data_IF_098157128748
#
_entry.id   IF_098157128748
#
_cell.length_a   1.000
_cell.length_b   1.000
_cell.length_c   1.000
_cell.angle_alpha   90.00
_cell.angle_beta   90.00
_cell.angle_gamma   90.00
#
_symmetry.space_group_name_H-M   'P 1'
#
loop_
_entity.id
_entity.type
_entity.pdbx_description
1 polymer ?
#
# COMPACT_ATOMS: atom_id res chain seq x y z
N UNK A 1 3.62 -49.63 13.96
CA UNK A 1 2.84 -48.61 14.37
C UNK A 1 3.74 -47.74 14.51
N UNK A 2 5.15 -48.53 14.84
CA UNK A 2 6.64 -47.65 15.60
C UNK A 2 7.34 -46.95 13.91
N UNK A 3 7.21 -48.12 13.22
CA UNK A 3 8.25 -47.31 12.17
C UNK A 3 7.53 -46.00 11.54
N UNK A 4 6.22 -46.20 10.93
CA UNK A 4 5.71 -45.24 10.37
C UNK A 4 5.52 -43.76 11.22
N UNK A 5 5.66 -43.39 12.34
CA UNK A 5 5.34 -42.29 13.22
C UNK A 5 7.13 -42.16 12.96
N UNK A 6 8.14 -42.85 13.28
CA UNK A 6 9.74 -42.24 12.88
C UNK A 6 10.07 -41.35 11.67
N UNK A 7 9.45 -42.23 10.50
CA UNK A 7 9.10 -42.03 8.87
C UNK A 7 8.47 -40.69 9.19
N UNK A 8 7.14 -40.36 9.69
CA UNK A 8 6.67 -39.34 9.18
C UNK A 8 7.29 -37.88 10.11
N UNK A 9 8.22 -38.48 11.62
CA UNK A 9 8.97 -37.40 12.34
C UNK A 9 10.38 -36.73 11.30
N UNK A 10 10.55 -37.93 10.98
CA UNK A 10 11.84 -37.55 9.99
C UNK A 10 11.60 -36.48 8.76
N UNK A 11 10.60 -37.24 8.33
CA UNK A 11 10.39 -36.29 6.92
C UNK A 11 9.37 -34.85 6.79
N UNK A 12 8.87 -34.73 8.44
CA UNK A 12 8.90 -33.43 9.12
C UNK A 12 9.87 -32.95 9.45
N UNK A 13 11.08 -33.21 9.49
CA UNK A 13 12.44 -32.89 10.16
C UNK A 13 12.70 -32.35 9.16
N UNK A 14 12.92 -32.97 7.67
CA UNK A 14 13.15 -32.92 6.79
C UNK A 14 12.35 -31.29 5.96
N UNK A 15 11.23 -31.44 5.86
CA UNK A 15 10.52 -30.89 5.28
C UNK A 15 10.97 -28.82 6.00
N UNK A 16 10.64 -29.19 7.07
CA UNK A 16 11.49 -27.92 8.15
C UNK A 16 12.38 -27.46 7.63
N UNK A 17 13.47 -28.18 7.68
CA UNK A 17 14.83 -27.87 7.16
C UNK A 17 14.58 -26.91 5.40
N UNK A 18 13.77 -28.06 4.69
CA UNK A 18 13.89 -27.64 3.45
C UNK A 18 12.79 -25.99 3.23
N UNK A 19 11.84 -25.80 4.01
CA UNK A 19 11.34 -24.87 4.65
C UNK A 19 12.26 -23.58 4.99
N UNK A 20 12.85 -24.11 6.21
CA UNK A 20 14.14 -22.70 6.29
C UNK A 20 14.98 -22.26 5.36
N UNK A 21 15.17 -23.62 4.13
CA UNK A 21 15.92 -22.85 2.95
C UNK A 21 15.48 -21.76 1.89
N UNK A 22 14.01 -22.04 2.28
CA UNK A 22 12.79 -21.56 1.49
C UNK A 22 13.01 -19.73 2.28
N UNK A 23 12.47 -19.91 2.87
CA UNK A 23 12.57 -18.90 3.90
C UNK A 23 13.79 -17.78 3.76
N UNK A 24 14.97 -18.36 3.54
CA UNK A 24 16.08 -17.66 3.54
C UNK A 24 15.85 -16.96 2.55
N UNK A 25 15.78 -17.67 1.46
CA UNK A 25 15.45 -16.79 0.03
C UNK A 25 14.77 -15.59 -0.35
N UNK A 26 13.68 -16.16 0.55
CA UNK A 26 12.52 -14.95 0.28
C UNK A 26 12.91 -13.55 1.63
N UNK A 27 13.66 -13.96 2.80
CA UNK A 27 13.84 -12.86 3.57
C UNK A 27 14.89 -11.75 2.95
N UNK A 28 15.76 -12.67 1.81
CA UNK A 28 17.18 -12.24 1.35
C UNK A 28 16.17 -11.02 -0.15
N UNK A 29 15.61 -11.73 -0.52
CA UNK A 29 14.65 -10.95 -1.40
C UNK A 29 14.12 -9.51 -1.08
N UNK A 30 13.31 -9.82 0.44
CA UNK A 30 12.49 -8.91 0.98
C UNK A 30 13.42 -7.38 1.29
N UNK A 31 14.35 -8.08 2.11
CA UNK A 31 15.41 -7.45 2.73
C UNK A 31 16.45 -6.14 1.39
N UNK A 32 16.81 -7.09 0.12
CA UNK A 32 16.65 -6.23 -0.93
C UNK A 32 15.66 -5.21 -1.37
N UNK A 33 14.56 -5.76 -1.31
CA UNK A 33 13.81 -4.52 -1.76
C UNK A 33 13.51 -3.22 -0.60
N UNK A 34 13.65 -3.84 0.89
CA UNK A 34 13.54 -2.53 1.72
C UNK A 34 14.14 -1.73 1.29
N UNK A 35 15.86 -2.19 0.80
CA UNK A 35 17.16 -1.27 1.20
C UNK A 35 16.67 -0.23 -0.11
N UNK A 36 15.95 -0.28 -1.27
CA UNK A 36 15.07 0.74 -2.38
C UNK A 36 14.15 1.68 -1.62
N UNK A 37 13.67 0.96 -1.19
CA UNK A 37 12.50 1.90 -0.93
C UNK A 37 12.60 3.31 -0.40
N UNK A 38 12.83 3.75 0.57
CA UNK A 38 13.09 4.85 1.16
C UNK A 38 14.16 5.88 0.29
N UNK A 39 14.91 5.39 -0.31
CA UNK A 39 15.94 6.52 -1.23
C UNK A 39 14.98 6.77 -3.03
N UNK A 40 14.46 5.40 -3.26
CA UNK A 40 13.32 5.63 -4.07
C UNK A 40 12.35 6.84 -4.10
N UNK A 41 11.58 6.56 -2.73
CA UNK A 41 10.60 7.55 -2.75
C UNK A 41 11.42 9.17 -1.95
N UNK A 42 12.16 9.15 -1.51
CA UNK A 42 12.81 10.15 -1.47
C UNK A 42 13.18 11.47 -2.28
N UNK A 43 13.63 10.87 -3.22
CA UNK A 43 14.35 10.81 -4.82
C UNK A 43 13.43 11.60 -5.69
N UNK A 44 12.01 10.51 -5.73
CA UNK A 44 10.78 10.95 -6.60
C UNK A 44 10.25 12.19 -6.27
N UNK A 45 9.76 12.06 -4.44
CA UNK A 45 9.06 13.02 -3.98
C UNK A 45 9.99 14.24 -3.92
N UNK A 46 10.98 14.53 -3.87
CA UNK A 46 11.96 15.81 -4.00
C UNK A 46 12.18 16.52 -5.51
N UNK A 47 12.35 15.65 -6.31
CA UNK A 47 12.45 15.73 -7.47
C UNK A 47 11.04 16.00 -8.21
N UNK A 48 9.72 15.28 -7.85
CA UNK A 48 8.44 15.88 -8.10
C UNK A 48 7.87 17.41 -7.71
N UNK A 49 8.18 17.91 -6.04
CA UNK A 49 7.76 18.81 -5.54
C UNK A 49 9.05 20.09 -6.22
N UNK A 50 10.00 20.08 -6.50
CA UNK A 50 11.40 20.63 -6.55
C UNK A 50 10.98 21.03 -8.08
N UNK A 51 10.07 20.11 -9.30
CA UNK A 51 9.60 20.94 -10.42
C UNK A 51 8.52 21.29 -10.32
N UNK A 52 7.72 21.90 -9.73
CA UNK A 52 6.62 22.55 -9.56
C UNK A 52 6.81 23.78 -9.39
N UNK A 53 5.89 24.62 -10.17
CA UNK A 53 5.80 26.20 -10.46
C UNK A 53 4.96 26.95 -9.34
N UNK A 54 5.63 26.95 -7.90
CA UNK A 54 4.90 27.43 -6.68
C UNK A 54 4.22 26.19 -5.99
N UNK A 55 4.11 27.07 -4.34
CA UNK A 55 3.51 26.36 -3.31
C UNK A 55 2.43 26.37 -3.50
N UNK A 56 1.59 26.84 -4.32
CA UNK A 56 -0.31 26.63 -4.50
C UNK A 56 -0.25 25.83 -5.24
N UNK A 57 0.42 25.07 -6.32
CA UNK A 57 0.32 24.27 -7.32
C UNK A 57 0.24 22.28 -6.50
N UNK A 58 1.08 22.51 -5.40
CA UNK A 58 1.46 21.76 -4.54
C UNK A 58 0.21 21.67 -3.76
N UNK A 59 0.25 22.88 -3.37
CA UNK A 59 -1.28 22.72 -2.14
C UNK A 59 -2.35 22.04 -2.98
N UNK A 60 -2.88 22.56 -4.10
CA UNK A 60 -4.16 22.00 -4.64
C UNK A 60 -4.04 20.96 -5.20
N UNK A 61 -3.41 20.11 -5.55
CA UNK A 61 -3.21 19.03 -6.18
C UNK A 61 -2.83 18.47 -4.75
N UNK A 62 -2.06 18.54 -3.63
CA UNK A 62 -1.92 17.97 -2.31
C UNK A 62 -3.53 17.46 -2.07
N UNK A 63 -4.22 18.64 -1.47
CA UNK A 63 -5.18 18.11 -1.18
C UNK A 63 -6.25 17.82 -1.58
N UNK A 64 -6.76 18.31 -3.37
CA UNK A 64 -6.98 17.00 -4.10
C UNK A 64 -6.44 15.54 -4.22
N UNK A 65 -5.79 15.20 -3.96
CA UNK A 65 -4.79 14.00 -3.68
C UNK A 65 -5.54 13.37 -2.73
N UNK A 66 -5.44 14.06 -1.04
CA UNK A 66 -6.04 13.65 -0.32
C UNK A 66 -7.00 13.35 0.33
N UNK A 67 -7.78 14.33 -0.45
CA UNK A 67 -9.29 14.40 -0.13
C UNK A 67 -9.88 13.07 -0.74
N UNK A 68 -9.80 12.78 -2.28
CA UNK A 68 -9.85 11.41 -3.06
C UNK A 68 -9.22 10.29 -2.12
N UNK A 69 -8.15 10.10 -1.40
CA UNK A 69 -7.62 8.71 -0.72
C UNK A 69 -8.66 8.86 0.43
N UNK A 70 -8.58 9.75 1.42
CA UNK A 70 -9.76 9.95 2.62
C UNK A 70 -11.41 9.32 1.73
N UNK A 71 -11.50 9.50 0.95
CA UNK A 71 -12.57 8.98 0.34
C UNK A 71 -12.65 7.65 -0.13
N UNK A 72 -11.66 7.27 -0.65
CA UNK A 72 -11.48 5.79 -1.40
C UNK A 72 -11.09 5.14 -0.06
N UNK A 73 -10.16 5.48 0.82
CA UNK A 73 -10.12 4.72 1.97
C UNK A 73 -11.47 4.51 2.95
N UNK A 74 -12.27 5.18 3.20
CA UNK A 74 -13.44 5.55 3.85
C UNK A 74 -14.04 3.87 3.26
N UNK A 75 -14.15 4.32 2.05
CA UNK A 75 -15.20 3.42 0.62
C UNK A 75 -14.50 1.50 0.67
N UNK A 76 -13.33 1.74 0.56
CA UNK A 76 -12.46 0.28 0.47
C UNK A 76 -12.86 0.01 2.19
N UNK A 77 -12.47 0.17 3.23
CA UNK A 77 -12.78 -0.27 4.75
C UNK A 77 -14.34 -0.06 4.79
N UNK A 78 -14.84 0.19 4.46
CA UNK A 78 -16.91 -0.31 4.58
C UNK A 78 -17.28 -1.36 3.65
N UNK A 79 -16.82 -1.46 2.79
CA UNK A 79 -16.56 -2.38 1.98
C UNK A 79 -15.95 -3.91 2.23
N UNK A 80 -14.61 -3.73 3.31
CA UNK A 80 -14.03 -4.85 3.72
C UNK A 80 -15.05 -5.12 4.46
N UNK A 81 -15.44 -4.11 5.35
CA UNK A 81 -16.60 -4.35 6.93
C UNK A 81 -17.90 -5.33 6.11
N UNK A 82 -18.07 -4.49 4.96
CA UNK A 82 -19.93 -5.56 4.46
C UNK A 82 -19.43 -6.49 4.20
N UNK A 83 -18.75 -6.87 3.26
CA UNK A 83 -18.14 -8.41 3.00
C UNK A 83 -17.72 -9.42 4.12
N UNK A 84 -17.04 -8.73 4.95
CA UNK A 84 -16.84 -9.50 5.88
C UNK A 84 -18.09 -10.00 6.71
N UNK A 85 -19.33 -9.28 7.42
CA UNK A 85 -20.79 -9.27 7.63
C UNK A 85 -21.47 -10.12 6.83
N UNK A 86 -21.50 -9.81 5.65
CA UNK A 86 -22.05 -10.61 4.67
C UNK A 86 -22.21 -12.19 4.30
N UNK A 87 -20.84 -12.26 3.75
CA UNK A 87 -20.19 -13.41 3.78
C UNK A 87 -19.68 -14.36 4.85
N UNK A 88 -19.76 -13.65 5.95
CA UNK A 88 -19.14 -14.59 7.19
C UNK A 88 -18.29 -15.25 7.26
N UNK A 89 -16.80 -15.03 6.19
CA UNK A 89 -15.96 -15.93 6.52
C UNK A 89 -15.30 -17.06 7.48
N UNK A 90 -15.58 -16.39 9.17
CA UNK A 90 -15.04 -16.68 10.61
C UNK A 90 -16.16 -17.48 10.74
N UNK A 91 -17.57 -17.29 10.35
CA UNK A 91 -18.74 -18.32 11.55
C UNK A 91 -18.51 -19.38 10.81
N UNK A 92 -18.90 -19.86 11.99
CA UNK A 92 -18.69 -21.38 12.93
C UNK A 92 -17.45 -22.17 12.76
N UNK A 93 -16.38 -21.27 12.65
CA UNK A 93 -14.63 -21.91 13.23
C UNK A 93 -14.91 -22.34 14.71
N UNK A 94 -15.83 -21.67 15.51
CA UNK A 94 -15.44 -21.53 17.04
C UNK A 94 -14.40 -22.04 17.99
N UNK A 95 -13.15 -21.14 17.73
CA UNK A 95 -12.09 -21.77 17.79
C UNK A 95 -11.65 -20.55 19.35
N UNK A 96 -10.82 -21.87 20.15
CA UNK A 96 -10.59 -21.01 21.57
C UNK A 96 -9.35 -20.43 21.60
N UNK A 97 -9.40 -19.49 22.08
CA UNK A 97 -7.95 -18.64 21.81
C UNK A 97 -7.21 -19.39 23.31
N UNK A 98 -6.49 -20.89 22.33
CA UNK A 98 -5.66 -21.21 23.59
C UNK A 98 -5.03 -20.53 24.31
N UNK A 99 -4.48 -20.93 26.07
CA UNK A 99 -3.85 -20.27 26.92
C UNK A 99 -2.07 -19.42 27.02
N UNK A 100 -1.59 -20.22 25.53
CA UNK A 100 -0.16 -20.09 24.99
C UNK A 100 -0.35 -18.80 24.60
N UNK A 101 0.74 -17.60 24.73
CA UNK A 101 1.08 -16.64 24.19
C UNK A 101 1.86 -17.08 22.76
N UNK A 102 0.63 -16.79 21.74
CA UNK A 102 1.62 -16.52 20.25
C UNK A 102 2.09 -15.41 19.84
N UNK A 103 3.51 -15.61 20.33
CA UNK A 103 4.45 -14.56 19.75
C UNK A 103 4.08 -14.51 18.29
N UNK A 104 3.55 -13.69 17.84
CA UNK A 104 3.57 -13.11 16.45
C UNK A 104 4.93 -12.38 15.53
N UNK A 105 5.36 -12.05 16.78
CA UNK A 105 6.53 -11.77 16.26
C UNK A 105 6.93 -10.10 15.52
N UNK A 106 5.51 -9.41 15.79
CA UNK A 106 5.30 -8.06 15.05
C UNK A 106 4.87 -7.14 16.43
N UNK A 107 5.62 -6.13 15.93
CA UNK A 107 6.37 -5.00 16.81
C UNK A 107 5.16 -4.26 16.59
N UNK A 108 4.06 -4.09 17.60
CA UNK A 108 2.94 -2.95 18.00
C UNK A 108 2.96 -2.35 18.90
N UNK A 109 3.55 -1.11 18.72
CA UNK A 109 3.45 -0.02 19.44
C UNK A 109 2.12 0.54 19.97
N UNK A 110 1.76 0.61 20.48
CA UNK A 110 0.07 0.82 21.15
C UNK A 110 0.01 2.33 20.71
N UNK A 111 -0.74 2.48 19.58
CA UNK A 111 -1.18 3.14 18.70
C UNK A 111 -2.58 4.87 19.75
N UNK A 112 -1.65 5.63 20.42
CA UNK A 112 -2.02 7.16 20.54
C UNK A 112 -1.99 7.68 19.40
N UNK A 113 -3.29 8.39 19.50
CA UNK A 113 -3.32 9.71 18.37
C UNK A 113 -2.61 10.62 18.31
N UNK A 114 -2.15 11.20 19.60
CA UNK A 114 -1.03 12.25 20.01
C UNK A 114 0.17 11.43 18.97
N UNK A 115 0.92 10.26 19.51
CA UNK A 115 1.99 9.13 18.75
C UNK A 115 1.90 9.20 17.35
N UNK A 116 1.01 9.39 16.58
CA UNK A 116 0.36 9.08 15.07
C UNK A 116 1.04 10.33 14.75
N UNK A 117 0.26 11.69 15.54
CA UNK A 117 0.48 12.84 14.51
C UNK A 117 1.56 13.00 14.74
N UNK A 118 2.51 12.90 16.09
CA UNK A 118 3.59 13.25 16.28
C UNK A 118 4.89 12.46 15.28
N UNK A 119 4.92 11.11 15.64
CA UNK A 119 5.54 9.93 14.70
C UNK A 119 5.46 10.64 13.13
N UNK A 120 4.70 11.33 12.30
CA UNK A 120 4.73 11.50 11.14
C UNK A 120 6.08 12.66 11.10
N UNK A 121 6.31 13.19 12.07
CA UNK A 121 7.12 14.65 11.54
C UNK A 121 8.78 14.09 12.42
N UNK A 122 9.61 13.53 11.32
CA UNK A 122 11.20 13.20 11.60
C UNK A 122 11.70 13.72 12.30
N UNK A 123 12.72 13.39 13.21
CA UNK A 123 13.58 14.17 14.31
C UNK A 123 14.92 13.99 12.85
N UNK A 124 15.07 13.04 12.55
CA UNK A 124 16.03 12.61 11.70
C UNK A 124 15.70 12.09 10.18
N UNK A 125 15.77 12.42 9.20
CA UNK A 125 15.82 12.09 7.89
C UNK A 125 16.69 10.70 7.69
N UNK A 126 17.97 10.47 7.87
CA UNK A 126 18.80 9.21 8.04
C UNK A 126 18.49 8.47 8.80
N UNK A 127 17.89 8.65 10.24
CA UNK A 127 16.85 7.46 10.84
C UNK A 127 15.46 7.15 10.49
N UNK A 128 14.99 8.28 9.78
CA UNK A 128 13.46 7.75 8.97
C UNK A 128 13.69 6.78 7.78
N UNK A 129 14.91 6.88 7.40
CA UNK A 129 15.93 6.04 6.02
C UNK A 129 15.93 4.87 6.41
N UNK A 130 16.78 4.40 7.78
CA UNK A 130 17.16 3.03 7.99
C UNK A 130 15.73 2.57 8.55
N UNK A 131 15.22 2.96 9.21
CA UNK A 131 13.58 1.93 9.40
C UNK A 131 12.88 1.85 8.25
N UNK A 132 12.92 2.53 7.03
CA UNK A 132 12.03 3.09 5.49
C UNK A 132 10.56 3.52 6.40
N UNK A 133 10.69 4.41 7.23
CA UNK A 133 9.64 5.08 7.44
C UNK A 133 9.03 5.97 6.71
N UNK A 134 8.09 5.67 5.80
CA UNK A 134 7.82 6.26 4.34
C UNK A 134 7.21 7.19 4.97
N UNK A 135 6.34 7.96 6.07
CA UNK A 135 5.89 9.40 6.23
C UNK A 135 6.80 10.16 6.70
N UNK A 136 7.40 9.45 7.76
CA UNK A 136 8.61 10.47 7.94
C UNK A 136 9.12 11.11 7.03
N UNK A 137 9.89 10.01 6.04
CA UNK A 137 10.55 10.70 4.96
C UNK A 137 9.66 11.34 3.62
N UNK A 138 8.48 11.35 3.78
CA UNK A 138 7.74 11.71 2.98
C UNK A 138 7.36 13.27 3.39
N UNK A 139 7.22 13.52 4.75
CA UNK A 139 6.90 14.94 5.32
C UNK A 139 8.39 15.68 5.31
N UNK A 140 9.70 15.12 5.44
CA UNK A 140 10.64 15.84 5.20
C UNK A 140 10.79 15.52 3.62
N UNK A 141 10.51 15.18 2.80
CA UNK A 141 10.37 15.28 1.42
C UNK A 141 9.64 16.67 0.76
N UNK A 142 8.39 16.48 1.25
CA UNK A 142 7.78 17.82 0.81
C UNK A 142 8.47 18.90 1.66
N UNK A 143 9.06 19.15 2.25
CA UNK A 143 9.90 20.33 2.93
C UNK A 143 10.76 20.78 2.43
N UNK A 144 11.91 19.56 1.98
CA UNK A 144 12.85 20.14 1.31
C UNK A 144 12.55 20.10 -0.36
N UNK A 145 11.62 19.24 -0.85
CA UNK A 145 10.92 20.11 -2.11
C UNK A 145 10.59 21.38 -2.69
N UNK A 146 9.83 21.63 -1.81
CA UNK A 146 9.28 23.09 -1.53
C UNK A 146 10.64 24.20 -1.33
N UNK A 147 11.64 24.03 -0.52
CA UNK A 147 12.51 24.89 0.00
C UNK A 147 13.43 24.97 -1.41
N UNK A 148 13.50 23.10 -2.20
CA UNK A 148 14.54 23.67 -3.28
C UNK A 148 13.66 24.57 -4.50
N UNK A 149 12.53 24.35 -4.45
CA UNK A 149 11.45 24.84 -5.91
C UNK A 149 11.48 26.29 -5.56
N UNK A 150 11.51 26.89 -4.41
CA UNK A 150 11.76 28.03 -3.80
C UNK A 150 12.85 29.28 -4.51
N UNK A 151 13.82 28.04 -4.24
CA UNK A 151 15.39 28.39 -4.31
C UNK A 151 15.85 27.93 -5.88
N UNK A 152 14.79 27.72 -6.56
CA UNK A 152 15.59 27.34 -7.82
C UNK A 152 16.36 27.78 -8.84
N UNK A 153 16.24 29.01 -8.61
CA UNK A 153 17.08 30.33 -9.87
C UNK A 153 18.44 30.28 -9.04
N UNK A 154 19.10 29.68 -7.99
CA UNK A 154 20.19 29.86 -7.50
C UNK A 154 20.85 28.52 -8.36
N UNK A 155 22.05 28.66 -8.82
CA UNK A 155 22.70 27.77 -9.66
C UNK A 155 23.05 26.71 -8.72
N UNK A 156 23.38 27.24 -8.01
CA UNK A 156 23.61 26.23 -6.52
C UNK A 156 22.96 24.97 -5.98
N UNK A 157 21.85 25.77 -5.84
CA UNK A 157 20.43 24.99 -5.45
C UNK A 157 20.04 23.92 -6.72
N UNK A 158 20.34 24.34 -7.80
CA UNK A 158 19.95 23.73 -9.43
C UNK A 158 20.81 22.49 -9.62
N UNK A 159 22.05 22.28 -8.89
CA UNK A 159 22.96 21.17 -9.00
C UNK A 159 22.57 20.56 -7.88
N UNK A 160 21.92 20.61 -6.48
CA UNK A 160 21.53 20.22 -6.21
C UNK A 160 19.91 18.82 -6.45
N UNK A 161 19.21 19.63 -6.96
CA UNK A 161 17.65 19.38 -7.72
C UNK A 161 17.94 18.22 -8.88
N UNK A 162 19.54 18.58 -9.59
CA UNK A 162 19.95 18.04 -10.52
C UNK A 162 20.62 16.40 -10.10
N UNK A 163 21.36 16.45 -9.34
CA UNK A 163 21.42 15.58 -8.28
C UNK A 163 20.57 14.59 -7.65
N UNK A 164 19.30 14.99 -6.98
CA UNK A 164 18.33 14.30 -6.72
C UNK A 164 17.59 14.06 -8.32
N UNK A 165 17.17 14.42 -9.15
CA UNK A 165 16.70 14.24 -10.25
C UNK A 165 17.07 12.73 -10.97
N UNK A 166 19.00 13.09 -11.15
CA UNK A 166 19.63 11.95 -11.74
C UNK A 166 19.62 10.80 -10.60
N UNK A 167 19.08 10.45 -9.35
CA UNK A 167 19.31 10.03 -8.39
C UNK A 167 18.20 8.56 -8.54
N UNK A 168 16.46 9.45 -9.03
CA UNK A 168 15.62 8.65 -9.70
C UNK A 168 16.28 7.28 -10.49
N UNK A 169 16.65 7.30 -11.87
CA UNK A 169 17.06 6.92 -12.86
C UNK A 169 17.66 5.41 -12.08
N UNK A 170 18.62 6.09 -11.31
CA UNK A 170 19.33 5.35 -10.56
C UNK A 170 18.79 4.25 -9.91
N UNK A 171 18.08 4.38 -9.06
CA UNK A 171 17.04 3.80 -8.19
C UNK A 171 16.12 3.15 -8.50
N UNK A 172 15.58 3.13 -10.06
CA UNK A 172 14.78 2.52 -10.67
C UNK A 172 15.83 1.36 -11.37
N UNK A 173 16.88 1.77 -11.96
CA UNK A 173 17.76 0.62 -12.21
C UNK A 173 18.42 -0.45 -11.59
N UNK A 174 18.36 0.26 -9.99
CA UNK A 174 18.66 -0.72 -8.57
C UNK A 174 17.62 -1.61 -8.63
N UNK A 175 16.77 -0.99 -8.86
CA UNK A 175 14.72 -1.99 -8.62
C UNK A 175 15.09 -3.04 -9.45
N UNK A 176 14.69 -2.54 -10.84
CA UNK A 176 15.42 -3.71 -12.09
C UNK A 176 16.15 -4.61 -11.57
N UNK A 177 17.45 -4.51 -10.86
CA UNK A 177 18.19 -5.43 -10.60
C UNK A 177 17.95 -6.55 -9.38
N UNK A 178 17.05 -5.70 -8.33
CA UNK A 178 16.48 -6.89 -7.30
C UNK A 178 15.20 -7.25 -7.93
N UNK A 179 14.44 -6.65 -8.62
CA UNK A 179 13.48 -7.61 -9.19
C UNK A 179 13.88 -8.81 -9.55
N UNK A 180 14.95 -8.99 -10.56
CA UNK A 180 15.40 -10.01 -11.39
C UNK A 180 15.45 -11.18 -10.14
N UNK A 181 15.37 -11.07 -9.10
CA UNK A 181 15.61 -12.03 -7.91
C UNK A 181 13.92 -12.15 -7.61
N UNK A 182 12.71 -11.62 -7.80
CA UNK A 182 11.70 -11.62 -7.43
C UNK A 182 11.19 -13.09 -7.71
N UNK A 183 11.50 -13.90 -8.81
CA UNK A 183 10.82 -15.27 -8.90
C UNK A 183 10.66 -16.26 -7.86
N UNK A 184 12.63 -15.99 -7.24
CA UNK A 184 12.63 -16.64 -6.54
C UNK A 184 12.78 -16.41 -5.02
N UNK A 185 12.24 -15.28 -4.73
CA UNK A 185 11.73 -14.51 -3.56
C UNK A 185 10.75 -15.34 -3.19
N UNK A 186 9.29 -14.83 -4.17
CA UNK A 186 8.05 -15.25 -4.51
C UNK A 186 8.50 -17.30 -4.47
N UNK A 187 8.63 -17.74 -5.14
CA UNK A 187 8.79 -19.17 -5.07
C UNK A 187 9.36 -19.99 -3.57
N UNK A 188 10.25 -19.16 -3.20
CA UNK A 188 10.67 -19.42 -1.37
C UNK A 188 9.78 -19.56 -0.43
N UNK A 189 8.60 -17.86 -0.75
CA UNK A 189 7.24 -17.54 0.03
C UNK A 189 6.66 -18.60 -0.08
N UNK A 190 5.89 -19.29 -1.32
CA UNK A 190 5.21 -19.82 -1.46
C UNK A 190 5.70 -21.33 -0.76
N UNK A 191 6.77 -21.96 -1.24
CA UNK A 191 7.38 -23.11 -1.12
C UNK A 191 7.30 -23.55 0.60
N UNK A 192 7.50 -22.31 1.06
CA UNK A 192 8.17 -22.39 2.90
C UNK A 192 6.78 -22.34 3.35
N UNK A 193 5.53 -21.70 2.98
CA UNK A 193 4.10 -21.80 3.15
C UNK A 193 3.59 -22.86 3.37
N UNK A 194 3.38 -23.24 1.79
CA UNK A 194 2.89 -24.44 1.74
C UNK A 194 4.06 -26.12 2.27
N UNK A 195 5.12 -26.23 2.57
CA UNK A 195 5.82 -26.95 3.16
C UNK A 195 5.06 -27.26 4.91
N UNK A 196 5.21 -25.80 5.66
CA UNK A 196 5.09 -25.49 6.99
C UNK A 196 3.42 -25.50 7.29
N UNK A 197 2.48 -25.47 5.93
CA UNK A 197 1.27 -26.02 6.62
C UNK A 197 0.48 -26.69 5.81
N UNK A 198 0.80 -27.51 4.67
CA UNK A 198 0.26 -27.89 3.75
C UNK A 198 -0.70 -27.92 3.05
N UNK A 199 -1.35 -28.41 2.45
CA UNK A 199 -2.10 -28.26 1.05
C UNK A 199 -3.57 -27.77 1.78
N UNK A 200 -3.57 -28.37 2.93
CA UNK A 200 -4.99 -28.00 3.80
C UNK A 200 -5.20 -26.67 4.20
N UNK A 201 -4.31 -26.32 4.05
CA UNK A 201 -4.51 -24.64 4.68
C UNK A 201 -4.99 -24.15 3.46
N UNK A 202 -4.87 -24.32 2.08
CA UNK A 202 -5.57 -23.92 0.90
C UNK A 202 -7.59 -24.09 1.04
N UNK A 203 -7.45 -25.15 1.50
CA UNK A 203 -8.96 -25.93 1.70
C UNK A 203 -9.47 -25.22 2.89
N UNK A 204 -8.90 -25.34 4.01
CA UNK A 204 -9.57 -24.81 5.11
C UNK A 204 -9.33 -22.94 5.19
N UNK A 205 -8.92 -22.05 4.35
CA UNK A 205 -8.90 -20.95 4.05
C UNK A 205 -9.93 -20.44 3.15
N UNK A 206 -10.26 -21.04 1.82
CA UNK A 206 -10.69 -21.34 0.65
C UNK A 206 -12.03 -20.66 0.90
N UNK A 207 -12.74 -20.25 1.84
CA UNK A 207 -13.76 -19.88 2.05
C UNK A 207 -13.57 -18.11 2.25
N UNK A 208 -12.28 -18.06 3.07
CA UNK A 208 -11.95 -16.76 3.38
C UNK A 208 -11.32 -15.94 2.60
N UNK A 209 -10.33 -16.84 1.29
CA UNK A 209 -9.52 -16.48 0.42
C UNK A 209 -10.38 -15.90 -0.60
N UNK A 210 -11.60 -17.07 -1.07
CA UNK A 210 -12.49 -16.50 -2.07
C UNK A 210 -13.46 -15.71 -1.80
N UNK A 211 -14.12 -15.53 -0.33
CA UNK A 211 -14.68 -13.85 0.08
C UNK A 211 -13.71 -12.98 0.17
N UNK A 212 -12.74 -13.22 0.46
CA UNK A 212 -11.79 -11.45 -0.04
C UNK A 212 -11.82 -11.09 -1.23
N UNK A 213 -11.48 -12.63 -2.27
CA UNK A 213 -11.04 -11.90 -3.23
C UNK A 213 -12.62 -11.37 -4.15
N UNK A 214 -13.69 -12.17 -3.82
CA UNK A 214 -14.76 -11.68 -4.38
C UNK A 214 -15.01 -10.23 -4.16
N UNK A 215 -14.93 -10.01 -2.53
CA UNK A 215 -14.50 -8.52 -2.34
C UNK A 215 -13.70 -7.38 -3.36
N UNK A 216 -12.58 -7.89 -3.38
CA UNK A 216 -11.91 -7.34 -4.43
C UNK A 216 -12.44 -7.09 -5.89
N UNK A 217 -12.69 -7.68 -6.14
CA UNK A 217 -13.62 -7.95 -7.42
C UNK A 217 -14.55 -6.86 -7.21
N UNK A 218 -15.70 -6.71 -6.52
CA UNK A 218 -16.28 -5.61 -5.98
C UNK A 218 -15.52 -4.40 -6.08
N UNK A 219 -14.77 -4.06 -5.31
CA UNK A 219 -13.87 -3.22 -5.29
C UNK A 219 -12.87 -2.13 -6.42
N UNK A 220 -12.80 -3.59 -7.33
CA UNK A 220 -12.22 -3.06 -8.88
C UNK A 220 -13.48 -2.45 -9.84
N UNK A 221 -14.49 -3.15 -9.36
CA UNK A 221 -16.04 -3.07 -10.14
C UNK A 221 -16.00 -1.18 -9.67
N UNK A 222 -15.98 -1.07 -8.68
CA UNK A 222 -16.04 0.33 -7.97
C UNK A 222 -15.12 1.09 -8.68
N UNK A 223 -14.28 1.01 -8.40
CA UNK A 223 -12.48 2.09 -8.66
C UNK A 223 -13.20 1.99 -10.44
N UNK A 224 -13.25 1.02 -11.28
CA UNK A 224 -13.37 1.53 -12.40
C UNK A 224 -15.05 2.43 -12.83
N UNK A 225 -15.55 1.47 -12.09
CA UNK A 225 -17.05 2.52 -12.42
C UNK A 225 -16.92 3.96 -11.94
N UNK A 226 -16.24 4.47 -10.54
CA UNK A 226 -15.72 6.19 -10.33
C UNK A 226 -14.43 6.75 -11.56
N UNK A 227 -13.83 5.64 -12.15
CA UNK A 227 -12.64 6.06 -13.00
C UNK A 227 -13.45 6.38 -14.18
N UNK A 228 -14.83 5.41 -14.60
CA UNK A 228 -15.45 6.22 -16.06
C UNK A 228 -16.31 7.33 -15.48
N UNK A 229 -17.12 7.58 -14.36
CA UNK A 229 -17.61 9.09 -13.99
C UNK A 229 -16.51 9.74 -14.75
N UNK A 230 -15.55 9.79 -14.09
CA UNK A 230 -14.50 11.20 -14.65
C UNK A 230 -13.71 10.95 -15.76
N UNK A 231 -13.36 9.88 -16.33
CA UNK A 231 -12.77 9.77 -17.24
C UNK A 231 -13.56 9.00 -18.74
N UNK A 232 -14.18 8.72 -18.37
CA UNK A 232 -15.50 8.36 -19.60
C UNK A 232 -14.47 6.79 -20.25
N UNK A 233 -15.06 7.14 -21.57
CA UNK A 233 -14.35 5.74 -21.86
C UNK A 233 -12.56 5.63 -22.00
N UNK A 234 -12.38 6.79 -21.46
CA UNK A 234 -10.96 6.47 -21.24
C UNK A 234 -10.24 5.63 -20.44
N UNK A 235 -11.00 5.16 -19.45
CA UNK A 235 -11.16 4.21 -18.48
C UNK A 235 -10.46 3.04 -18.68
N UNK A 236 -11.01 2.48 -19.67
CA UNK A 236 -10.33 1.23 -19.96
C UNK A 236 -9.09 1.31 -21.13
N UNK A 237 -8.99 2.53 -21.65
CA UNK A 237 -7.40 3.06 -22.24
C UNK A 237 -5.88 2.88 -20.77
N UNK A 238 -6.44 3.32 -19.68
CA UNK A 238 -6.14 3.54 -18.93
C UNK A 238 -5.38 2.01 -18.17
N UNK A 239 -6.35 1.09 -17.80
CA UNK A 239 -6.33 -0.02 -17.32
C UNK A 239 -5.85 -1.14 -18.21
N UNK A 240 -5.24 -0.87 -19.50
CA UNK A 240 -4.43 -1.39 -20.78
C UNK A 240 -3.50 -0.94 -20.23
N UNK A 241 -3.10 0.21 -19.99
CA UNK A 241 -2.17 0.51 -20.05
C UNK A 241 -1.30 -0.01 -18.50
N UNK A 242 -1.93 0.07 -17.30
CA UNK A 242 -1.40 -0.17 -16.70
C UNK A 242 -1.34 -1.88 -16.26
N UNK A 243 -1.73 -2.57 -17.27
CA UNK A 243 -1.84 -3.99 -16.63
C UNK A 243 -0.87 -4.86 -16.54
N UNK A 244 0.13 -4.11 -16.69
CA UNK A 244 1.31 -5.19 -16.94
C UNK A 244 2.06 -4.86 -15.49
N UNK A 245 2.38 -2.92 -15.11
CA UNK A 245 2.43 -2.84 -13.19
C UNK A 245 1.32 -3.32 -12.46
N UNK A 246 0.23 -3.74 -12.99
CA UNK A 246 -0.82 -4.18 -11.90
C UNK A 246 -0.56 -5.69 -11.68
N UNK A 247 -0.45 -6.71 -12.95
CA UNK A 247 0.34 -7.85 -12.67
C UNK A 247 1.70 -8.29 -11.83
N UNK A 248 2.52 -6.85 -12.25
CA UNK A 248 3.92 -7.24 -11.58
C UNK A 248 3.59 -7.68 -9.98
N UNK A 249 2.73 -6.45 -9.43
CA UNK A 249 2.36 -6.12 -8.05
C UNK A 249 1.66 -7.30 -7.59
N UNK A 250 0.89 -7.68 -8.54
CA UNK A 250 0.65 -9.08 -7.93
C UNK A 250 1.10 -10.33 -7.68
N UNK A 251 2.02 -10.29 -8.82
CA UNK A 251 3.24 -11.90 -8.78
C UNK A 251 4.06 -11.60 -7.99
N UNK A 252 4.63 -10.02 -7.54
CA UNK A 252 5.52 -10.49 -6.29
C UNK A 252 5.16 -9.92 -4.88
N UNK A 253 3.43 -9.40 -4.91
CA UNK A 253 2.98 -9.20 -3.52
C UNK A 253 3.97 -7.55 -3.22
N UNK A 254 3.65 -6.70 -4.21
CA UNK A 254 4.84 -5.67 -3.73
C UNK A 254 4.19 -4.57 -4.63
N UNK A 255 3.75 -3.32 -4.23
CA UNK A 255 3.36 -2.03 -4.98
C UNK A 255 4.33 -1.61 -5.28
N UNK A 256 5.30 -1.16 -4.33
CA UNK A 256 6.81 -0.41 -4.52
C UNK A 256 7.66 -1.36 -6.42
N UNK A 257 7.02 -2.32 -6.53
CA UNK A 257 7.92 -3.35 -7.31
C UNK A 257 7.17 -2.91 -8.81
N UNK A 258 6.05 -2.67 -8.71
CA UNK A 258 5.02 -1.79 -9.64
C UNK A 258 5.39 -0.41 -9.79
N UNK A 259 5.94 0.43 -8.61
CA UNK A 259 6.07 1.74 -8.79
C UNK A 259 6.70 2.41 -10.23
N UNK A 260 8.12 2.02 -10.98
CA UNK A 260 8.51 2.31 -11.94
C UNK A 260 7.61 1.98 -13.07
N UNK A 261 7.43 0.94 -13.25
CA UNK A 261 6.66 0.63 -14.12
C UNK A 261 5.15 1.95 -14.22
N UNK A 262 4.64 1.34 -13.27
CA UNK A 262 3.54 2.31 -13.39
C UNK A 262 3.69 4.15 -13.62
N UNK A 263 4.91 4.76 -12.88
CA UNK A 263 5.14 5.97 -13.22
C UNK A 263 5.64 6.03 -14.94
N UNK A 264 5.98 5.38 -15.79
CA UNK A 264 6.29 5.35 -17.05
C UNK A 264 4.98 5.08 -18.02
N UNK A 265 4.06 3.80 -17.76
CA UNK A 265 2.62 3.91 -18.05
C UNK A 265 1.67 4.68 -18.04
N UNK A 266 1.73 5.11 -17.03
CA UNK A 266 0.50 7.06 -16.69
C UNK A 266 1.17 8.06 -17.25
N UNK A 267 2.81 8.50 -17.30
CA UNK A 267 3.22 9.64 -18.18
C UNK A 267 2.70 8.91 -19.71
N UNK A 268 2.88 8.13 -20.21
CA UNK A 268 2.51 7.67 -21.93
C UNK A 268 1.25 7.43 -21.79
N UNK A 269 0.43 7.44 -20.50
CA UNK A 269 -1.34 7.24 -20.96
C UNK A 269 -1.43 9.09 -20.96
N UNK A 270 -0.36 9.87 -20.85
CA UNK A 270 -0.77 11.47 -20.61
C UNK A 270 -1.26 12.04 -19.67
N UNK A 271 -0.86 11.49 -18.84
CA UNK A 271 -0.52 12.24 -17.32
C UNK A 271 0.39 13.05 -16.92
N UNK A 272 0.29 14.03 -16.49
CA UNK A 272 1.29 15.60 -16.13
C UNK A 272 2.57 14.88 -15.67
N UNK A 273 3.48 14.77 -15.94
CA UNK A 273 4.79 14.40 -15.35
C UNK A 273 4.73 15.07 -13.27
N UNK A 274 4.64 16.13 -13.61
CA UNK A 274 4.03 16.68 -12.10
C UNK A 274 3.56 16.22 -11.60
N UNK A 275 1.78 15.68 -11.86
CA UNK A 275 1.22 15.29 -10.98
C UNK A 275 1.82 13.50 -10.64
N UNK A 276 1.88 12.77 -11.78
CA UNK A 276 2.58 11.82 -11.10
C UNK A 276 3.88 11.71 -10.24
N UNK A 277 4.32 12.76 -9.96
CA UNK A 277 5.64 12.91 -9.27
C UNK A 277 5.51 13.08 -7.93
N UNK A 278 3.88 13.38 -7.69
CA UNK A 278 3.50 14.28 -6.86
C UNK A 278 2.14 13.13 -6.11
N UNK A 279 1.63 12.80 -6.93
CA UNK A 279 -0.02 12.17 -6.27
C UNK A 279 0.38 10.61 -6.24
N UNK A 280 1.50 10.27 -7.17
CA UNK A 280 1.68 8.48 -7.40
C UNK A 280 2.17 8.53 -5.79
N UNK A 281 3.13 8.97 -5.24
CA UNK A 281 4.34 8.82 -4.31
C UNK A 281 3.41 9.33 -2.93
N UNK A 282 2.35 9.99 -2.99
CA UNK A 282 1.04 10.39 -1.76
C UNK A 282 0.26 9.47 -1.60
N UNK A 283 0.04 8.84 -3.20
CA UNK A 283 -0.88 7.86 -2.81
C UNK A 283 -0.51 6.42 -2.27
N UNK A 284 0.69 5.93 -2.40
CA UNK A 284 1.27 4.87 -2.10
C UNK A 284 1.78 4.83 -0.92
N UNK A 285 1.59 6.23 0.15
CA UNK A 285 1.49 6.51 1.60
C UNK A 285 -0.13 6.38 2.09
N UNK A 286 -1.00 7.06 1.08
CA UNK A 286 -1.94 7.27 1.69
C UNK A 286 -3.08 6.63 0.76
N UNK A 287 -3.69 5.94 0.07
CA UNK A 287 -4.33 5.48 -1.29
C UNK A 287 -3.91 4.39 -1.04
N UNK A 288 -3.80 3.19 -0.30
CA UNK A 288 -3.92 1.62 -0.46
C UNK A 288 -5.53 0.78 -0.31
N UNK A 289 -6.42 1.20 -1.02
CA UNK A 289 -7.67 0.45 -1.21
C UNK A 289 -7.54 -0.94 -0.60
N UNK A 290 -7.15 -2.14 -1.18
CA UNK A 290 -6.75 -3.43 -1.07
C UNK A 290 -6.16 -3.54 0.48
N UNK A 291 -5.36 -2.75 0.77
CA UNK A 291 -5.65 -2.79 2.04
C UNK A 291 -6.23 -2.39 2.98
N UNK A 292 -6.80 -1.48 2.64
CA UNK A 292 -7.99 -1.02 3.81
C UNK A 292 -9.24 -1.75 3.90
N UNK A 293 -9.60 -2.17 2.32
CA UNK A 293 -10.05 -3.61 2.15
C UNK A 293 -10.15 -4.70 3.04
N UNK A 294 -8.83 -5.05 3.73
CA UNK A 294 -8.22 -6.18 3.99
C UNK A 294 -8.30 -5.90 5.49
N UNK A 295 -7.75 -5.06 5.68
CA UNK A 295 -7.65 -4.64 7.44
C UNK A 295 -8.86 -4.83 7.74
N UNK A 296 -10.02 -4.19 7.55
CA UNK A 296 -11.65 -4.21 8.21
C UNK A 296 -11.96 -5.83 8.10
N UNK A 297 -11.86 -6.72 6.75
CA UNK A 297 -12.36 -7.75 6.50
C UNK A 297 -11.68 -8.63 7.59
N UNK A 298 -10.30 -8.41 7.72
CA UNK A 298 -9.18 -9.41 8.64
C UNK A 298 -10.08 -9.22 10.05
N UNK A 299 -9.88 -8.41 10.64
CA UNK A 299 -10.38 -7.97 11.39
C UNK A 299 -11.96 -8.58 12.06
N UNK A 300 -12.57 -8.03 11.57
CA UNK A 300 -13.69 -8.54 11.49
C UNK A 300 -14.07 -10.13 10.91
N UNK A 301 -13.44 -11.25 10.24
CA UNK A 301 -12.95 -11.94 10.30
C UNK A 301 -12.42 -13.19 11.63
N UNK A 302 -11.61 -12.75 12.11
CA UNK A 302 -11.27 -12.70 13.61
C UNK A 302 -12.16 -12.48 14.88
N UNK A 303 -13.06 -11.37 14.29
CA UNK A 303 -14.18 -11.34 15.30
C UNK A 303 -15.15 -12.71 15.34
N UNK A 304 -15.13 -12.95 13.79
CA UNK A 304 -16.14 -14.47 13.85
C UNK A 304 -15.51 -15.53 14.31
N UNK A 305 -14.33 -15.86 14.14
CA UNK A 305 -13.73 -16.94 14.01
C UNK A 305 -13.91 -17.00 16.15
N UNK A 306 -13.46 -16.19 16.50
CA UNK A 306 -13.48 -16.51 17.84
C UNK A 306 -14.25 -16.16 18.72
N UNK A 307 -15.56 -16.02 17.86
CA UNK A 307 -17.10 -15.22 18.31
C UNK A 307 -17.02 -14.24 19.41
N UNK A 308 -16.23 -13.37 19.24
CA UNK A 308 -16.32 -12.19 19.56
C UNK A 308 -17.20 -10.77 19.01
N UNK A 309 -18.02 -10.78 19.75
CA UNK A 309 -19.24 -10.08 19.80
C UNK A 309 -18.82 -8.47 19.56
N UNK A 310 -19.19 -8.40 17.97
CA UNK A 310 -18.75 -6.66 17.99
C UNK A 310 -20.13 -6.22 17.49
N UNK A 311 -20.78 -4.84 18.17
CA UNK A 311 -22.08 -4.51 17.78
C UNK A 311 -21.35 -3.69 16.52
N UNK A 312 -22.18 -3.13 15.61
CA UNK A 312 -22.13 -1.94 14.54
C UNK A 312 -21.09 -0.46 14.79
N UNK A 313 -21.46 -0.23 16.11
CA UNK A 313 -20.87 1.02 16.28
C UNK A 313 -19.64 0.73 17.08
N UNK A 314 -18.99 -0.40 17.42
CA UNK A 314 -17.62 -0.61 17.55
C UNK A 314 -16.95 -0.95 16.38
N UNK A 315 -17.52 -1.90 15.59
CA UNK A 315 -16.82 -1.72 13.96
C UNK A 315 -16.40 -0.42 12.87
N UNK A 316 -17.67 0.23 13.10
CA UNK A 316 -17.38 1.43 12.61
C UNK A 316 -16.06 2.52 13.00
N UNK A 317 -16.38 2.51 14.86
CA UNK A 317 -15.35 3.19 15.51
C UNK A 317 -13.47 2.08 15.21
N UNK A 318 -13.80 1.14 15.20
CA UNK A 318 -12.43 0.22 14.26
C UNK A 318 -12.36 0.25 12.77
N UNK A 319 -12.99 0.95 12.02
CA UNK A 319 -12.95 1.60 10.84
C UNK A 319 -11.85 2.95 11.11
N UNK A 320 -12.80 3.63 11.66
CA UNK A 320 -11.64 4.78 11.98
C UNK A 320 -10.38 5.06 12.34
N UNK A 321 -10.08 3.78 13.09
CA UNK A 321 -9.06 3.50 14.18
C UNK A 321 -8.17 3.23 13.08
N UNK A 322 -8.34 2.13 12.06
CA UNK A 322 -8.31 1.46 10.99
C UNK A 322 -7.12 2.09 10.17
N UNK A 323 -7.97 3.29 9.93
CA UNK A 323 -7.99 4.35 8.62
C UNK A 323 -6.52 5.08 9.07
N UNK A 324 -7.04 5.32 10.57
CA UNK A 324 -5.86 6.82 10.98
C UNK A 324 -4.25 5.59 10.77
N UNK A 325 -4.22 4.50 11.64
CA UNK A 325 -3.45 3.60 11.92
C UNK A 325 -2.54 3.22 10.69
N UNK A 326 -3.12 2.91 9.70
CA UNK A 326 -2.82 2.39 8.37
C UNK A 326 -1.91 3.83 7.53
N UNK A 327 -2.38 5.23 7.95
CA UNK A 327 -1.14 5.89 7.42
C UNK A 327 0.67 6.15 7.78
N UNK A 328 0.44 5.16 8.29
CA UNK A 328 2.34 5.10 9.20
C UNK A 328 3.07 3.59 8.48
N UNK A 329 2.23 3.28 8.00
CA UNK A 329 2.81 1.53 7.58
C UNK A 329 2.52 1.33 6.10
N UNK A 330 2.71 2.31 5.42
CA UNK A 330 2.67 2.16 3.58
C UNK A 330 3.63 1.22 3.13
N UNK A 331 4.55 1.38 3.42
CA UNK A 331 5.57 0.47 2.42
C UNK A 331 6.48 -0.84 3.00
N UNK A 332 5.79 -1.56 4.69
CA UNK A 332 5.95 -1.84 4.96
C UNK A 332 5.60 -3.56 4.81
N UNK A 333 6.19 -4.52 4.22
CA UNK A 333 5.60 -5.60 3.79
C UNK A 333 4.77 -6.71 5.00
N UNK A 334 4.03 -6.58 4.47
CA UNK A 334 2.72 -7.27 5.78
C UNK A 334 2.35 -6.34 6.63
N UNK A 335 2.51 -4.90 6.34
CA UNK A 335 2.04 -3.56 6.41
C UNK A 335 0.86 -3.62 7.28
N UNK A 336 -0.51 -4.54 6.07
CA UNK A 336 -1.96 -4.35 6.48
C UNK A 336 -1.95 -4.96 8.11
N UNK A 337 -1.30 -6.76 7.72
CA UNK A 337 -1.66 -7.32 9.31
C UNK A 337 -0.37 -6.79 10.18
N UNK A 338 0.21 -5.85 10.58
CA UNK A 338 0.67 -5.21 11.18
C UNK A 338 0.05 -4.48 11.76
N UNK A 339 -0.82 -3.57 11.11
CA UNK A 339 -1.91 -2.64 11.56
C UNK A 339 -3.08 -3.23 12.13
N UNK A 340 -3.59 -4.34 12.04
CA UNK A 340 -4.41 -5.40 12.36
C UNK A 340 -4.08 -5.61 13.85
N UNK A 341 -2.95 -6.42 13.91
CA UNK A 341 -2.00 -6.90 15.17
C UNK A 341 -2.15 -5.36 16.18
N UNK A 342 -1.84 -4.64 15.66
CA UNK A 342 -1.73 -3.48 16.54
C UNK A 342 -2.79 -3.40 16.93
N UNK A 343 -4.19 -2.98 16.52
CA UNK A 343 -5.48 -2.71 16.40
C UNK A 343 -6.25 -3.72 17.29
N UNK A 344 -6.29 -4.75 17.21
CA UNK A 344 -6.61 -6.04 17.40
C UNK A 344 -6.84 -6.00 18.92
N UNK A 345 -5.98 -5.79 20.08
CA UNK A 345 -6.28 -5.62 21.47
C UNK A 345 -7.10 -4.53 22.00
N UNK A 346 -7.42 -3.68 21.09
CA UNK A 346 -8.36 -2.45 21.52
C UNK A 346 -9.44 -3.27 21.47
N UNK A 347 -10.22 -3.91 20.70
CA UNK A 347 -11.00 -4.66 20.44
C UNK A 347 -11.13 -6.42 20.38
N UNK A 348 -10.40 -6.23 21.73
CA UNK A 348 -10.15 -7.85 22.55
C UNK A 348 -10.54 -8.94 21.37
N UNK A 349 -9.34 -8.87 19.77
CA UNK A 349 -9.48 -9.64 19.31
C UNK A 349 -7.77 -10.55 19.90
N UNK A 350 -8.15 -11.75 19.45
CA UNK A 350 -6.92 -12.85 20.08
C UNK A 350 -5.95 -12.54 19.28
N UNK A 351 -4.19 -12.53 19.66
CA UNK A 351 -3.36 -12.34 18.95
C UNK A 351 -3.68 -13.80 17.60
N UNK A 352 -4.08 -15.08 18.35
CA UNK A 352 -4.11 -16.58 17.80
C UNK A 352 -4.87 -15.98 16.40
N UNK A 353 -5.97 -15.47 16.26
CA UNK A 353 -6.46 -14.99 14.76
C UNK A 353 -5.53 -13.93 14.05
N UNK A 354 -5.11 -13.43 14.56
CA UNK A 354 -3.75 -12.67 14.04
C UNK A 354 -2.73 -13.42 13.40
N UNK A 355 -2.46 -14.46 13.63
CA UNK A 355 -1.41 -15.85 13.45
C UNK A 355 -2.00 -16.46 12.50
N UNK A 356 -3.39 -16.84 12.43
CA UNK A 356 -4.32 -17.07 11.27
C UNK A 356 -4.12 -16.34 10.12
N UNK A 357 -4.49 -15.35 9.59
CA UNK A 357 -4.70 -14.37 9.06
C UNK A 357 -3.22 -14.31 8.13
N UNK A 358 -1.79 -14.18 9.08
CA UNK A 358 -0.84 -13.63 8.71
C UNK A 358 -0.28 -15.45 8.02
N UNK A 359 -0.40 -16.25 8.21
CA UNK A 359 -0.43 -17.92 7.63
C UNK A 359 -0.76 -17.79 6.09
N UNK A 360 -2.21 -17.33 5.83
CA UNK A 360 -2.39 -17.09 4.08
C UNK A 360 -2.39 -15.37 3.72
N UNK A 361 -1.48 -14.90 4.22
CA UNK A 361 -1.55 -13.31 4.44
C UNK A 361 -0.67 -12.87 2.61
N UNK A 362 -0.07 -13.99 2.34
CA UNK A 362 1.02 -14.23 0.86
C UNK A 362 -0.22 -13.84 -0.43
N UNK A 363 -1.22 -14.96 -0.19
CA UNK A 363 -2.28 -15.07 -1.01
C UNK A 363 -3.14 -13.33 -1.51
N UNK A 364 -3.23 -13.11 0.43
CA UNK A 364 -4.48 -11.96 0.30
C UNK A 364 -3.76 -10.75 -0.49
N UNK A 365 -2.45 -11.15 0.12
CA UNK A 365 -1.53 -9.33 -0.25
C UNK A 365 -1.26 -9.40 -2.10
N UNK A 366 -1.37 -10.62 -2.64
CA UNK A 366 -1.06 -10.32 -4.26
C UNK A 366 -2.36 -9.78 -4.30
N UNK A 367 -3.75 -10.14 -4.07
CA UNK A 367 -4.78 -9.47 -4.50
C UNK A 367 -5.03 -7.72 -4.24
N UNK A 368 -4.58 -7.58 -2.85
CA UNK A 368 -4.81 -5.82 -2.20
C UNK A 368 -3.64 -5.51 -3.17
N UNK A 369 -2.56 -6.06 -2.98
CA UNK A 369 -1.34 -5.28 -3.98
C UNK A 369 -1.81 -4.74 -5.44
N UNK A 370 -2.10 -5.34 -6.37
CA UNK A 370 -2.72 -5.30 -7.74
C UNK A 370 -4.22 -4.20 -7.44
N UNK A 371 -4.66 -4.33 -6.28
CA UNK A 371 -5.99 -3.06 -5.96
C UNK A 371 -5.75 -1.76 -6.02
N UNK A 372 -4.47 -1.85 -5.10
CA UNK A 372 -3.51 -0.29 -4.35
C UNK A 372 -2.70 0.08 -6.01
N UNK A 373 -2.32 -0.51 -6.78
CA UNK A 373 -1.95 0.07 -7.87
C UNK A 373 -3.08 0.28 -8.96
N UNK A 374 -4.27 -0.32 -9.36
CA UNK A 374 -5.60 0.13 -9.99
C UNK A 374 -5.76 1.39 -9.29
N UNK A 375 -6.33 1.33 -7.74
CA UNK A 375 -6.87 2.55 -7.35
C UNK A 375 -5.63 3.60 -7.62
N UNK A 376 -4.62 3.32 -7.51
CA UNK A 376 -3.50 4.84 -7.19
C UNK A 376 -3.65 4.96 -8.89
N UNK A 377 -3.54 4.30 -10.11
CA UNK A 377 -3.75 4.65 -11.37
C UNK A 377 -5.06 5.52 -11.71
N UNK A 378 -5.87 4.98 -11.16
CA UNK A 378 -7.41 6.14 -10.90
C UNK A 378 -7.36 7.53 -10.76
N UNK A 379 -6.83 7.33 -9.18
CA UNK A 379 -6.86 8.50 -8.45
C UNK A 379 -6.00 9.14 -9.65
N UNK A 380 -4.16 9.31 -9.57
CA UNK A 380 -3.48 10.23 -10.11
C UNK A 380 -4.21 10.40 -12.07
N UNK A 381 -5.01 9.73 -12.61
CA UNK A 381 -5.60 10.16 -13.72
C UNK A 381 -6.65 11.21 -13.57
N UNK A 382 -7.62 11.14 -12.58
CA UNK A 382 -8.52 11.74 -12.42
C UNK A 382 -8.43 13.09 -12.12
N UNK A 383 -7.61 13.17 -11.25
CA UNK A 383 -6.41 14.02 -10.39
C UNK A 383 -5.95 15.28 -11.69
N UNK A 384 -5.20 13.96 -11.97
CA UNK A 384 -4.62 14.93 -13.41
C UNK A 384 -5.64 15.22 -14.13
N UNK A 385 -6.91 14.96 -15.04
CA UNK A 385 -8.08 15.54 -15.17
C UNK A 385 -8.62 16.90 -14.75
N UNK A 386 -8.97 16.65 -13.63
CA UNK A 386 -9.31 17.77 -12.79
C UNK A 386 -8.23 19.23 -12.77
N UNK A 387 -7.06 18.90 -13.02
CA UNK A 387 -5.90 20.23 -13.22
C UNK A 387 -5.71 20.32 -14.40
N UNK A 388 -6.37 19.60 -15.65
CA UNK A 388 -6.24 20.50 -16.68
C UNK A 388 -7.34 20.93 -17.48
N UNK A 389 -8.45 20.95 -16.55
CA UNK A 389 -9.85 21.62 -16.46
C UNK A 389 -9.92 22.45 -16.06
N UNK A 390 -8.87 23.49 -15.88
CA UNK A 390 -8.69 24.76 -15.52
C UNK A 390 -8.32 25.59 -16.57
N UNK A 391 -8.96 26.94 -16.78
CA UNK A 391 -7.84 27.97 -17.48
C UNK A 391 -6.04 27.73 -17.53
N UNK A 392 -5.74 28.14 -18.19
CA UNK A 392 -4.19 28.58 -17.73
C UNK A 392 -4.13 29.73 -16.87
N UNK A 393 -3.23 29.85 -15.73
CA UNK A 393 -2.88 31.34 -15.47
C UNK A 393 -3.02 32.40 -15.92
N UNK A 394 -1.95 31.96 -17.30
CA UNK A 394 -2.05 32.74 -19.03
C UNK A 394 -3.15 33.27 -19.51
N UNK A 395 -4.26 32.40 -19.47
CA UNK A 395 -5.58 32.35 -19.66
C UNK A 395 -6.67 32.95 -18.79
N UNK A 396 -6.40 33.38 -17.58
CA UNK A 396 -6.72 33.98 -16.37
C UNK A 396 -6.51 35.87 -16.26
N UNK A 397 -4.87 35.52 -16.41
CA UNK A 397 -4.65 37.08 -17.00
C UNK A 397 -4.66 37.57 -18.00
N UNK A 398 -5.27 36.88 -19.21
CA UNK A 398 -5.51 37.68 -20.34
C UNK A 398 -7.58 38.12 -20.44
N UNK A 399 -7.50 37.10 -19.58
CA UNK A 399 -9.41 37.06 -19.30
C UNK A 399 -9.61 38.98 -18.36
N UNK A 400 -9.11 38.62 -17.52
CA UNK A 400 -8.60 39.94 -16.58
C UNK A 400 -8.14 41.06 -17.34
N UNK A 401 -7.35 40.72 -17.76
CA UNK A 401 -6.70 42.37 -19.11
C UNK A 401 -7.94 42.95 -19.84
N UNK A 402 -8.76 41.68 -20.61
CA UNK A 402 -9.68 42.00 -21.64
C UNK A 402 -10.80 42.97 -21.05
N UNK A 403 -11.40 42.11 -19.51
CA UNK A 403 -12.19 42.49 -18.41
C UNK A 403 -12.15 43.74 -17.98
N UNK A 404 -10.79 44.41 -17.96
CA UNK A 404 -10.28 45.65 -17.52
C UNK A 404 -10.30 46.65 -18.73
N UNK A 405 -9.85 46.21 -19.97
CA UNK A 405 -9.95 47.38 -21.08
C UNK A 405 -11.60 47.29 -21.70
N UNK A 406 -12.66 46.80 -21.01
CA UNK A 406 -14.05 47.09 -20.85
C UNK A 406 -15.04 47.87 -20.04
N UNK A 407 -13.78 48.17 -19.54
CA UNK A 407 -14.19 49.17 -18.49
C UNK A 407 -13.46 50.76 -18.20
#
# INVERSE_FOLDING_TARGET
MKNRLTLSIAAGMLLGVIAGYFSIVTDIFLRLIKMIIAPLVFATLVSGLAGMDGGQDVGRIGLRSVAWFVCASLVSLSLGLVMANALQPGAGLHLIAGAGEVSTGLNTSALNVKDVITHAFPTSLLDAMARNDILQILVFAVFLGLALGALKRDSRVGIVIQAIDGMVPVMLRLTDYVMRAAPFGVFGAIASAVTLRGLDVLYTYGKLIGSFYLGLFILWTLLVGVGYLFLGRRVGSLLKAVREPAMLAFSTASSEAAYPALTEQLEKFGVDKKVVGFTLPLGYAFNLDGSMMYQAFAAIFIAQAFGVQMPLSQQIFMLLILMLSSKGMASVPRGSVVVVAAVAPLFHLPAAGVAMVLAIDQVLDMGRTMTNVIGNSVATAVIAKWEKARPSAASEAQFDRHAAEIR
#
